data_IF_446896226734
#
_entry.id   IF_446896226734
#
_cell.length_a   1.000
_cell.length_b   1.000
_cell.length_c   1.000
_cell.angle_alpha   90.00
_cell.angle_beta   90.00
_cell.angle_gamma   90.00
#
_symmetry.space_group_name_H-M   'P 1'
#
loop_
_entity.id
_entity.type
_entity.pdbx_description
1 polymer ?
#
# COMPACT_ATOMS: atom_id res chain seq x y z
N UNK A 1 0.01 -5.11 8.53
CA UNK A 1 0.64 -4.98 7.61
C UNK A 1 -0.20 -4.07 6.50
N UNK A 2 0.26 -3.11 5.86
CA UNK A 2 -0.12 -2.05 5.32
C UNK A 2 0.10 -1.88 3.98
N UNK A 3 -0.66 -2.07 2.67
CA UNK A 3 -0.92 -1.71 1.34
C UNK A 3 -1.05 -0.66 1.12
N UNK A 4 -0.09 0.50 0.50
CA UNK A 4 -0.65 1.90 0.13
C UNK A 4 0.27 2.00 -1.24
N UNK A 5 -0.81 3.07 -1.84
CA UNK A 5 -0.65 3.37 -3.50
C UNK A 5 0.11 4.32 -2.83
N UNK A 6 1.63 4.86 -3.34
CA UNK A 6 2.48 5.70 -3.90
C UNK A 6 2.88 6.17 -4.46
N UNK A 7 2.83 7.38 -5.10
CA UNK A 7 3.73 7.48 -6.75
C UNK A 7 5.54 7.81 -6.14
N UNK A 8 5.56 8.16 -5.02
CA UNK A 8 7.12 8.16 -4.97
C UNK A 8 7.63 7.79 -3.38
N UNK A 9 8.75 7.57 -2.75
CA UNK A 9 9.17 7.11 -1.59
C UNK A 9 8.17 8.29 -0.82
N UNK A 10 8.90 9.89 -0.92
CA UNK A 10 8.85 10.79 -0.13
C UNK A 10 7.10 10.79 0.18
N UNK A 11 6.25 10.46 -0.98
CA UNK A 11 4.84 10.27 -0.36
C UNK A 11 4.57 9.30 0.50
N UNK A 12 5.10 7.83 0.63
CA UNK A 12 5.37 6.95 1.10
C UNK A 12 5.46 7.57 2.90
N UNK A 13 6.79 7.85 2.95
CA UNK A 13 7.41 8.15 4.06
C UNK A 13 6.24 9.61 4.81
N UNK A 14 5.50 10.08 3.83
CA UNK A 14 4.64 11.30 4.64
C UNK A 14 3.70 10.40 5.18
N UNK A 15 2.74 9.41 4.72
CA UNK A 15 1.96 8.42 5.02
C UNK A 15 2.35 7.70 6.36
N UNK A 16 3.66 7.09 6.14
CA UNK A 16 3.87 6.66 7.20
C UNK A 16 4.14 7.62 8.35
N UNK A 17 4.48 8.45 8.17
CA UNK A 17 4.63 9.66 9.38
C UNK A 17 3.34 10.20 10.34
N UNK A 18 1.82 9.06 9.46
CA UNK A 18 1.00 9.46 10.21
C UNK A 18 0.73 8.57 11.33
N UNK A 19 1.04 6.98 10.95
CA UNK A 19 1.05 6.16 12.06
C UNK A 19 1.60 6.26 13.36
N UNK A 20 1.37 6.40 14.38
CA UNK A 20 1.75 6.81 15.56
C UNK A 20 3.03 5.30 16.34
N UNK A 21 3.11 4.82 15.70
CA UNK A 21 3.74 3.68 15.86
C UNK A 21 5.04 4.30 14.77
N UNK A 22 4.84 4.68 13.75
CA UNK A 22 6.50 4.92 12.84
C UNK A 22 6.82 6.30 13.77
N UNK A 23 8.93 6.16 13.55
CA UNK A 23 9.25 5.12 13.11
C UNK A 23 10.02 4.26 14.31
N UNK A 24 9.78 4.54 15.25
CA UNK A 24 10.97 4.29 16.35
C UNK A 24 10.38 3.29 17.04
N UNK A 25 8.33 2.75 16.97
CA UNK A 25 8.14 2.15 18.36
C UNK A 25 7.52 0.38 17.37
N UNK A 26 7.88 0.51 16.12
CA UNK A 26 7.53 -0.91 15.45
C UNK A 26 8.92 -0.91 14.31
N UNK A 27 8.86 -2.36 14.06
CA UNK A 27 9.99 -2.79 12.85
C UNK A 27 9.29 -2.56 11.87
N UNK A 28 9.72 -1.26 10.40
CA UNK A 28 8.74 -1.37 9.40
C UNK A 28 10.08 -2.21 8.19
N UNK A 29 9.65 -2.81 7.59
CA UNK A 29 9.92 -3.71 6.50
C UNK A 29 8.96 -3.13 5.18
N UNK A 30 10.11 -2.22 4.03
CA UNK A 30 8.95 -1.52 3.35
C UNK A 30 9.37 -2.47 1.95
N UNK A 31 8.30 -3.18 1.32
CA UNK A 31 8.33 -4.00 0.03
C UNK A 31 7.67 -3.03 -0.93
N UNK A 32 8.49 -2.68 -2.15
CA UNK A 32 7.53 -2.60 -3.48
C UNK A 32 7.00 -3.68 -4.38
N UNK A 33 5.80 -3.75 -4.69
CA UNK A 33 4.95 -4.75 -5.55
C UNK A 33 4.06 -3.91 -6.36
N UNK A 34 4.36 -4.90 -7.27
CA UNK A 34 3.10 -4.31 -8.54
C UNK A 34 1.49 -5.56 -8.33
N UNK A 35 0.73 -5.04 -8.08
CA UNK A 35 -0.63 -6.16 -7.93
C UNK A 35 -0.72 -7.05 -9.78
N UNK A 36 0.20 -8.27 -9.62
CA UNK A 36 -0.46 -8.77 -10.68
C UNK A 36 -1.88 -9.94 -10.10
N UNK A 37 -2.84 -9.21 -10.48
CA UNK A 37 -4.51 -9.92 -10.73
C UNK A 37 -4.50 -9.37 -11.57
N UNK A 38 -4.73 -9.86 -12.98
CA UNK A 38 -5.93 -10.09 -14.21
C UNK A 38 -6.81 -11.21 -13.39
N UNK A 39 -7.43 -11.43 -12.77
CA UNK A 39 -8.59 -12.39 -12.98
C UNK A 39 -9.62 -11.42 -14.13
N UNK A 40 -9.38 -12.34 -15.48
CA UNK A 40 -9.88 -12.03 -16.57
C UNK A 40 -11.70 -12.07 -16.06
N UNK A 41 -11.93 -12.14 -15.29
CA UNK A 41 -13.50 -11.75 -15.01
C UNK A 41 -13.64 -10.67 -13.88
N UNK A 42 -12.84 -9.75 -13.44
CA UNK A 42 -13.06 -8.92 -12.47
C UNK A 42 -14.17 -7.72 -13.23
N UNK A 43 -14.32 -7.30 -14.14
CA UNK A 43 -15.62 -6.68 -14.67
C UNK A 43 -16.91 -6.81 -14.28
N UNK A 44 -17.40 -8.27 -14.10
CA UNK A 44 -18.17 -9.47 -13.84
C UNK A 44 -18.68 -9.15 -11.56
N UNK A 45 -17.87 -8.63 -11.68
CA UNK A 45 -17.96 -8.13 -10.16
C UNK A 45 -18.19 -6.52 -9.34
N UNK A 46 -18.31 -5.49 -10.98
CA UNK A 46 -18.97 -4.38 -10.62
C UNK A 46 -20.07 -4.41 -10.55
N UNK A 47 -20.61 -3.97 -9.06
CA UNK A 47 -22.13 -3.64 -8.84
C UNK A 47 -22.59 -3.18 -9.86
N UNK A 48 -23.72 -2.82 -10.28
CA UNK A 48 -24.81 -1.91 -10.72
C UNK A 48 -25.02 -0.06 -9.89
#
# INVERSE_FOLDING_TARGET
MIIAQAESREQLEQILAEDVYYPDLADYQIREFKAAMVAENIQQFQGA
#
